data_IF_969126669000
#
_entry.id   IF_969126669000
#
_cell.length_a   1.000
_cell.length_b   1.000
_cell.length_c   1.000
_cell.angle_alpha   90.00
_cell.angle_beta   90.00
_cell.angle_gamma   90.00
#
_symmetry.space_group_name_H-M   'P 1'
#
loop_
_entity.id
_entity.type
_entity.pdbx_description
1 polymer ?
#
# COMPACT_ATOMS: atom_id res chain seq x y z
N UNK A 1 6.46 -13.49 -2.87
CA UNK A 1 7.05 -12.13 -2.25
C UNK A 1 7.24 -10.77 -3.21
N UNK A 2 7.53 -11.04 -4.64
CA UNK A 2 7.60 -10.30 -6.33
C UNK A 2 6.07 -9.53 -5.92
N UNK A 3 4.64 -10.62 -6.15
CA UNK A 3 3.92 -9.32 -6.13
C UNK A 3 2.92 -8.33 -5.11
N UNK A 4 3.74 -8.93 -4.11
CA UNK A 4 3.40 -7.94 -3.21
C UNK A 4 4.05 -6.89 -2.85
N UNK A 5 5.50 -6.68 -3.47
CA UNK A 5 6.22 -5.97 -3.65
C UNK A 5 5.40 -4.67 -5.21
N UNK A 6 5.13 -5.65 -5.83
CA UNK A 6 5.02 -4.77 -7.17
C UNK A 6 3.49 -4.52 -6.39
N UNK A 7 2.71 -4.60 -5.39
CA UNK A 7 1.75 -4.34 -4.95
C UNK A 7 1.72 -2.87 -4.29
N UNK A 8 2.66 -2.99 -3.53
CA UNK A 8 3.16 -1.75 -2.75
C UNK A 8 3.78 -0.78 -3.65
N UNK A 9 4.24 -1.02 -4.70
CA UNK A 9 5.03 -0.22 -5.48
C UNK A 9 3.80 0.57 -6.51
N UNK A 10 2.81 -0.06 -6.57
CA UNK A 10 1.79 0.40 -7.76
C UNK A 10 0.75 1.19 -6.68
N UNK A 11 1.02 0.86 -5.52
CA UNK A 11 -0.01 2.03 -4.53
C UNK A 11 0.86 3.14 -4.51
N UNK A 12 2.51 2.91 -3.99
CA UNK A 12 3.17 4.39 -4.13
C UNK A 12 3.19 5.06 -5.50
N UNK A 13 3.01 4.76 -6.29
CA UNK A 13 2.88 5.42 -7.81
C UNK A 13 1.45 5.98 -7.90
N UNK A 14 0.58 5.13 -7.48
CA UNK A 14 -0.73 6.10 -7.49
C UNK A 14 -1.46 5.50 -6.25
N UNK A 15 -2.33 6.61 -5.76
CA UNK A 15 -3.22 5.85 -4.86
C UNK A 15 -4.41 5.22 -5.45
N UNK A 16 -4.79 4.73 -4.43
CA UNK A 16 -5.87 3.46 -5.27
C UNK A 16 -6.62 3.70 -4.30
N UNK A 17 -8.48 3.92 -4.38
CA UNK A 17 -9.07 4.22 -3.88
C UNK A 17 -10.14 2.20 -3.29
N UNK A 18 -10.58 2.25 -2.50
CA UNK A 18 -11.12 0.95 -1.61
C UNK A 18 -11.73 0.62 -2.41
N UNK A 19 -12.43 1.16 -3.98
CA UNK A 19 -13.56 0.59 -4.07
C UNK A 19 -13.00 0.30 -5.63
N UNK A 20 -11.65 0.34 -6.26
CA UNK A 20 -10.91 0.04 -7.10
C UNK A 20 -10.88 -1.22 -7.48
N UNK A 21 -10.55 -1.73 -8.98
CA UNK A 21 -10.56 -2.82 -9.31
C UNK A 21 -9.30 -3.25 -8.85
N UNK A 22 -8.77 -2.66 -8.86
CA UNK A 22 -7.29 -3.02 -8.08
C UNK A 22 -7.06 -3.82 -6.44
N UNK A 23 -7.84 -3.01 -5.72
CA UNK A 23 -8.27 -3.20 -4.35
C UNK A 23 -8.68 -5.12 -4.45
N UNK A 24 -9.62 -5.26 -5.19
CA UNK A 24 -10.47 -6.49 -5.55
C UNK A 24 -9.83 -7.55 -6.02
N UNK A 25 -9.01 -7.54 -6.66
CA UNK A 25 -8.00 -8.65 -7.33
C UNK A 25 -6.83 -8.72 -6.51
N UNK A 26 -6.68 -7.67 -5.48
CA UNK A 26 -5.30 -7.79 -4.64
C UNK A 26 -5.89 -8.09 -3.07
N UNK A 27 -7.68 -8.26 -2.69
CA UNK A 27 -7.69 -8.06 -1.13
C UNK A 27 -7.05 -8.26 -0.22
N UNK A 28 -6.75 -9.93 -0.46
CA UNK A 28 -5.36 -9.99 0.49
C UNK A 28 -4.35 -9.60 0.87
N UNK A 29 -3.71 -9.35 -0.19
CA UNK A 29 -2.33 -8.85 -0.48
C UNK A 29 -2.30 -7.39 0.47
N UNK A 30 -3.30 -6.30 0.00
CA UNK A 30 -3.58 -5.12 0.66
C UNK A 30 -4.31 -5.40 2.11
N UNK A 31 -5.35 -6.09 2.66
CA UNK A 31 -5.11 -6.80 4.09
C UNK A 31 -3.70 -6.68 4.87
N UNK A 32 -2.60 -7.92 4.02
CA UNK A 32 -2.20 -8.20 4.98
C UNK A 32 -0.95 -6.94 4.81
N UNK A 33 -0.82 -5.73 4.01
CA UNK A 33 -0.24 -4.57 3.77
C UNK A 33 -0.78 -3.60 4.82
N UNK A 34 -1.93 -3.55 5.58
CA UNK A 34 -2.51 -2.64 6.41
C UNK A 34 -2.01 -3.53 7.75
N UNK A 35 -1.73 -4.75 7.55
CA UNK A 35 -1.90 -5.46 9.54
C UNK A 35 -0.41 -5.51 9.37
N UNK A 36 0.22 -5.47 8.41
CA UNK A 36 2.04 -4.69 8.32
C UNK A 36 2.29 -3.51 8.96
N UNK A 37 1.41 -2.32 8.52
CA UNK A 37 1.05 -1.38 8.86
C UNK A 37 2.03 -0.81 7.33
N UNK A 38 2.13 -1.62 6.39
CA UNK A 38 3.01 -0.55 5.33
C UNK A 38 1.81 -0.01 4.53
N UNK A 39 0.80 0.19 4.60
CA UNK A 39 -0.48 1.13 3.60
C UNK A 39 -1.17 1.84 5.19
N UNK A 40 -2.00 2.66 4.92
CA UNK A 40 -2.80 3.00 5.55
C UNK A 40 -3.81 3.99 4.49
N UNK A 41 -5.13 3.88 5.21
CA UNK A 41 -6.48 4.51 4.42
C UNK A 41 -6.67 6.09 5.21
N UNK A 42 -5.78 6.39 6.07
CA UNK A 42 -5.95 7.18 7.65
C UNK A 42 -4.73 7.83 7.67
N UNK A 43 -5.17 9.82 7.12
CA UNK A 43 -4.51 10.85 7.08
C UNK A 43 -3.50 11.20 8.33
N UNK A 44 -2.43 11.84 8.84
CA UNK A 44 -1.61 11.88 9.72
C UNK A 44 -2.70 12.86 10.42
N UNK A 45 -4.05 13.56 10.19
CA UNK A 45 -4.70 13.95 10.93
C UNK A 45 -5.75 13.08 11.48
N UNK A 46 -5.41 11.71 11.55
CA UNK A 46 -6.86 11.04 11.65
C UNK A 46 -7.50 11.26 10.56
N UNK A 47 -7.87 11.31 9.64
CA UNK A 47 -8.72 11.46 8.79
C UNK A 47 -8.71 10.64 7.93
N UNK A 48 -9.84 9.77 7.44
CA UNK A 48 -10.09 8.66 6.38
C UNK A 48 -9.43 9.43 4.99
N UNK A 49 -8.93 8.94 4.25
CA UNK A 49 -8.40 9.55 2.90
C UNK A 49 -9.29 8.98 1.51
N UNK A 50 -10.16 8.00 2.05
CA UNK A 50 -10.92 7.30 0.50
C UNK A 50 -10.11 6.77 -0.28
N UNK A 51 -8.77 6.52 0.41
CA UNK A 51 -7.75 6.08 -0.77
C UNK A 51 -6.34 5.20 0.12
N UNK A 52 -5.63 3.93 -0.28
CA UNK A 52 -4.66 3.48 0.27
C UNK A 52 -3.40 4.49 -0.02
N UNK A 53 -2.93 4.80 0.79
CA UNK A 53 -1.52 5.54 0.85
C UNK A 53 -0.46 4.24 1.28
N UNK A 54 0.69 4.17 0.75
CA UNK A 54 2.31 3.76 1.51
C UNK A 54 2.34 4.94 2.45
N UNK A 55 2.61 4.00 3.70
CA UNK A 55 3.07 4.44 5.17
C UNK A 55 5.14 4.58 5.09
N UNK A 56 5.45 4.93 5.70
CA UNK A 56 6.81 4.73 5.70
C UNK A 56 7.46 3.97 6.15
N UNK A 57 6.46 3.01 6.90
CA UNK A 57 7.26 1.97 6.83
C UNK A 57 7.47 0.81 5.97
N UNK A 58 5.86 0.95 5.25
CA UNK A 58 6.00 0.44 3.73
C UNK A 58 7.08 1.27 2.38
N UNK A 59 7.59 2.24 3.17
CA UNK A 59 8.37 2.91 1.83
C UNK A 59 9.53 2.06 2.02
N UNK A 60 10.25 1.99 3.49
CA UNK A 60 11.80 1.66 4.21
C UNK A 60 11.31 0.17 3.70
N UNK A 61 10.00 -0.37 3.69
CA UNK A 61 10.19 -1.91 3.23
C UNK A 61 10.64 -2.28 1.68
N UNK A 62 10.26 -1.26 0.75
CA UNK A 62 10.24 -1.37 -0.39
C UNK A 62 11.52 -0.91 -1.05
N UNK A 63 12.59 -0.41 -0.30
CA UNK A 63 13.38 0.17 -0.47
C UNK A 63 14.67 -0.65 -0.08
N UNK A 64 13.99 -1.99 0.95
CA UNK A 64 14.99 -2.94 1.63
C UNK A 64 14.94 -3.85 0.79
N UNK A 65 13.73 -4.55 0.37
CA UNK A 65 13.10 -5.40 -0.59
C UNK A 65 12.99 -5.27 -2.01
N UNK A 66 12.61 -4.86 -1.98
CA UNK A 66 11.58 -3.86 -3.27
C UNK A 66 12.98 -3.54 -4.43
N UNK A 67 13.83 -2.89 -4.19
CA UNK A 67 15.11 -2.28 -4.50
C UNK A 67 14.33 -0.69 -5.70
N UNK A 68 14.63 0.66 -5.07
CA UNK A 68 14.76 1.15 -6.33
C UNK A 68 15.03 0.99 -7.51
N UNK A 69 15.02 0.79 -8.59
CA UNK A 69 15.33 0.55 -9.86
C UNK A 69 14.49 1.06 -10.91
#
# INVERSE_FOLDING_TARGET
>A
MGEYIRMLYAIKKEARTFQSDFYRKNAHGVSEAASRGHISCVSTDGRNMGVWSLTTAGQLFLQKHGGAK
#
